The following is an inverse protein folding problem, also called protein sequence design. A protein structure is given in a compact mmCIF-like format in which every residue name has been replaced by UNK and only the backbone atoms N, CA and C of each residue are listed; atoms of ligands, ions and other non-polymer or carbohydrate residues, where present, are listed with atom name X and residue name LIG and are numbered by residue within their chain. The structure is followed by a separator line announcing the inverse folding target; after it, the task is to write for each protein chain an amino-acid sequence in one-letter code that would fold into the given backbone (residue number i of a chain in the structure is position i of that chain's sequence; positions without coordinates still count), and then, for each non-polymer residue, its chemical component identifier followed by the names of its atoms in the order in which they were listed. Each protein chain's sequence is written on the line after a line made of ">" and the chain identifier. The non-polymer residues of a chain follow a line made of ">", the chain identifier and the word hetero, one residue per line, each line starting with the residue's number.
data_IF_962930345447
#
_entry.id   IF_962930345447
#
_cell.length_a   1.000
_cell.length_b   1.000
_cell.length_c   1.000
_cell.angle_alpha   90.00
_cell.angle_beta   90.00
_cell.angle_gamma   90.00
#
_symmetry.space_group_name_H-M   'P 1'
#
loop_
_entity.id
_entity.type
_entity.pdbx_description
1 polymer ?
#
# COMPACT_ATOMS: atom_id res chain seq x y z
N UNK A 1 -18.61 4.56 -28.74
CA UNK A 1 -18.10 5.03 -27.01
C UNK A 1 -17.05 5.77 -27.17
N UNK A 2 -16.94 7.14 -27.22
CA UNK A 2 -16.13 8.04 -27.52
C UNK A 2 -14.53 8.16 -27.11
N UNK A 3 -13.52 8.50 -27.72
CA UNK A 3 -12.35 8.15 -28.07
C UNK A 3 -11.94 9.30 -26.98
N UNK A 4 -12.06 8.59 -25.68
CA UNK A 4 -11.03 9.27 -24.40
C UNK A 4 -9.87 9.67 -24.32
N UNK A 5 -9.29 10.53 -24.25
CA UNK A 5 -7.54 10.40 -24.20
C UNK A 5 -6.54 9.58 -23.27
N UNK A 6 -5.94 8.67 -23.60
CA UNK A 6 -5.43 8.13 -22.85
C UNK A 6 -4.93 8.89 -21.56
N UNK A 7 -4.57 9.99 -22.01
CA UNK A 7 -4.12 10.63 -20.87
C UNK A 7 -5.14 10.84 -19.41
N UNK A 8 -6.28 11.57 -19.84
CA UNK A 8 -7.52 11.41 -18.94
C UNK A 8 -7.69 10.26 -18.24
N UNK A 9 -7.75 8.68 -18.69
CA UNK A 9 -7.64 7.54 -18.11
C UNK A 9 -6.30 7.54 -16.67
N UNK A 10 -5.30 8.06 -17.77
CA UNK A 10 -4.14 8.08 -16.52
C UNK A 10 -4.35 9.17 -15.23
N UNK A 11 -5.18 10.24 -15.16
CA UNK A 11 -5.45 11.21 -14.69
C UNK A 11 -6.68 10.60 -13.49
N UNK A 12 -7.67 10.11 -13.99
CA UNK A 12 -8.92 9.20 -13.20
C UNK A 12 -7.98 8.35 -12.26
N UNK A 13 -7.83 6.97 -13.21
CA UNK A 13 -6.62 6.50 -12.39
C UNK A 13 -5.83 6.73 -11.18
N UNK A 14 -5.11 8.00 -11.95
CA UNK A 14 -4.36 8.37 -10.69
C UNK A 14 -5.06 8.93 -9.36
N UNK A 15 -6.22 9.73 -9.58
CA UNK A 15 -6.56 10.24 -8.68
C UNK A 15 -7.16 9.59 -7.39
N UNK A 16 -8.20 7.77 -8.35
CA UNK A 16 -8.73 6.95 -7.54
C UNK A 16 -7.61 6.35 -6.34
N UNK A 17 -6.64 6.08 -7.40
CA UNK A 17 -5.81 5.27 -6.59
C UNK A 17 -4.75 6.14 -5.20
N UNK A 18 -4.48 7.18 -5.67
CA UNK A 18 -4.49 8.77 -4.77
C UNK A 18 -5.71 8.52 -3.63
N UNK A 19 -6.90 8.67 -3.76
CA UNK A 19 -7.85 8.14 -2.64
C UNK A 19 -7.42 7.17 -1.71
N UNK A 20 -7.31 5.81 -2.86
CA UNK A 20 -7.66 4.89 -2.12
C UNK A 20 -6.18 4.22 -1.21
N UNK A 21 -4.98 4.54 -1.78
CA UNK A 21 -3.96 5.13 -0.78
C UNK A 21 -4.11 5.75 0.68
N UNK A 22 -4.91 7.11 0.55
CA UNK A 22 -4.98 7.51 1.41
C UNK A 22 -5.77 7.33 2.50
N UNK A 23 -7.02 6.48 1.90
CA UNK A 23 -7.88 5.35 2.90
C UNK A 23 -7.01 4.18 3.57
N UNK A 24 -6.05 3.98 2.79
CA UNK A 24 -5.11 2.39 3.37
C UNK A 24 -4.43 3.34 4.58
N UNK A 25 -3.68 4.08 4.30
CA UNK A 25 -2.52 5.15 4.63
C UNK A 25 -3.33 5.19 6.65
N UNK A 26 -4.63 5.73 6.29
CA UNK A 26 -5.78 6.50 7.53
C UNK A 26 -6.05 5.11 8.37
N UNK A 27 -6.14 3.80 7.67
CA UNK A 27 -6.30 2.70 8.18
C UNK A 27 -5.28 2.15 9.40
N UNK A 28 -3.66 2.48 7.98
CA UNK A 28 -2.72 1.59 9.20
C UNK A 28 -2.09 2.38 10.30
N UNK A 29 -2.49 3.74 10.64
CA UNK A 29 -2.38 4.92 11.72
C UNK A 29 -1.50 5.66 11.02
N UNK A 30 -1.49 6.40 12.42
CA UNK A 30 -0.03 8.20 12.21
C UNK A 30 1.01 7.48 12.99
N UNK A 31 1.84 7.03 11.92
CA UNK A 31 3.38 6.61 12.55
C UNK A 31 4.44 7.60 11.57
N UNK A 32 5.33 7.99 12.46
CA UNK A 32 6.79 8.72 11.97
C UNK A 32 7.44 8.05 10.95
N UNK A 33 7.90 8.30 9.94
CA UNK A 33 8.84 7.68 9.17
C UNK A 33 9.86 7.18 9.93
N UNK A 34 10.22 7.83 10.92
CA UNK A 34 11.77 7.16 12.13
C UNK A 34 11.30 5.96 12.89
N UNK A 35 9.99 6.02 12.88
CA UNK A 35 9.33 4.62 13.24
C UNK A 35 8.69 3.55 13.08
N UNK A 36 9.16 3.38 11.43
CA UNK A 36 8.32 2.29 11.16
C UNK A 36 9.30 1.14 11.17
N UNK A 37 8.72 0.08 11.67
CA UNK A 37 10.06 -0.71 10.98
C UNK A 37 10.09 -1.08 9.64
N UNK A 38 11.29 -1.93 9.58
CA UNK A 38 11.98 -2.43 8.04
C UNK A 38 10.96 -3.57 7.32
N UNK A 39 10.08 -4.17 8.07
CA UNK A 39 9.28 -4.37 7.60
C UNK A 39 7.86 -3.58 6.79
N UNK A 40 7.45 -2.07 7.18
CA UNK A 40 6.68 -1.68 7.10
C UNK A 40 6.93 -0.88 6.31
N UNK A 41 8.15 -0.23 6.03
CA UNK A 41 9.37 0.72 4.94
C UNK A 41 9.08 0.11 3.81
N UNK A 42 9.28 -1.36 3.77
CA UNK A 42 9.60 -2.32 2.33
C UNK A 42 8.38 -2.69 2.02
N UNK A 43 6.91 -2.57 3.12
CA UNK A 43 5.63 -2.60 2.38
C UNK A 43 5.44 -1.52 1.61
N UNK A 44 5.51 -0.32 2.36
CA UNK A 44 5.18 0.94 1.68
C UNK A 44 5.72 1.24 0.38
N UNK A 45 7.22 0.60 0.22
CA UNK A 45 7.63 0.59 -1.25
C UNK A 45 7.17 0.06 -2.27
N UNK A 46 6.77 -1.16 -1.89
CA UNK A 46 6.47 -2.51 -3.13
C UNK A 46 4.57 -1.54 -3.21
N UNK A 47 3.91 -1.21 -1.96
CA UNK A 47 2.77 -0.53 -2.75
C UNK A 47 2.91 0.74 -3.49
N UNK A 48 3.96 1.08 -3.54
CA UNK A 48 4.24 2.67 -3.94
C UNK A 48 4.50 2.30 -5.65
N UNK A 49 5.09 1.12 -6.26
CA UNK A 49 5.44 0.68 -6.77
C UNK A 49 4.26 0.19 -7.69
N UNK A 50 3.53 -0.76 -7.01
CA UNK A 50 2.08 -1.15 -7.76
C UNK A 50 1.60 -0.02 -8.00
N UNK A 51 1.15 1.21 -7.03
CA UNK A 51 0.37 2.25 -7.66
C UNK A 51 0.74 3.15 -8.90
N UNK A 52 2.34 2.97 -8.87
CA UNK A 52 2.38 3.70 -10.30
C UNK A 52 2.64 3.03 -11.54
N UNK A 53 2.61 1.53 -11.55
CA UNK A 53 2.03 0.31 -12.51
C UNK A 53 0.87 0.73 -12.85
N UNK A 54 0.17 1.12 -12.24
CA UNK A 54 -1.24 0.69 -11.98
C UNK A 54 -2.18 2.54 -12.58
N UNK A 55 -1.73 3.36 -12.10
CA UNK A 55 -1.76 4.84 -12.21
C UNK A 55 -1.55 4.79 -13.65
N UNK A 56 0.05 4.27 -14.25
CA UNK A 56 0.59 4.44 -15.52
C UNK A 56 -0.14 3.48 -16.52
N UNK A 57 -1.18 2.77 -15.80
CA UNK A 57 -1.77 1.48 -16.89
C UNK A 57 -1.13 1.06 -17.69
N UNK A 58 0.64 0.92 -17.21
CA UNK A 58 1.25 -0.30 -17.58
C UNK A 58 0.30 -1.89 -17.31
N UNK A 59 -0.10 -1.53 -15.94
CA UNK A 59 -0.90 -3.35 -15.91
C UNK A 59 -2.25 -2.68 -16.49
N UNK A 60 -2.23 -4.29 -17.56
CA UNK A 60 -3.70 -4.08 -18.43
C UNK A 60 -5.08 -4.01 -17.64
N UNK A 61 -5.02 -4.94 -16.30
CA UNK A 61 -5.72 -5.41 -15.52
C UNK A 61 -5.94 -4.53 -13.94
N UNK A 62 -6.47 -3.34 -14.02
CA UNK A 62 -6.23 -2.06 -12.82
C UNK A 62 -6.94 -2.82 -11.44
N UNK A 63 -7.87 -3.78 -11.18
CA UNK A 63 -8.29 -4.51 -10.14
C UNK A 63 -7.07 -5.60 -9.85
N UNK A 64 -6.52 -5.79 -10.59
CA UNK A 64 -5.34 -6.59 -9.99
C UNK A 64 -4.22 -5.61 -9.20
N UNK A 65 -4.05 -4.97 -9.56
CA UNK A 65 -3.12 -3.74 -8.82
C UNK A 65 -3.83 -3.01 -7.35
N UNK A 66 -5.02 -2.98 -7.68
CA UNK A 66 -5.87 -2.84 -6.49
C UNK A 66 -5.82 -3.69 -5.59
N UNK A 67 -5.97 -5.47 -5.58
CA UNK A 67 -5.93 -6.56 -4.97
C UNK A 67 -4.59 -6.57 -4.24
N UNK A 68 -3.35 -6.27 -5.10
CA UNK A 68 -2.24 -6.46 -4.62
C UNK A 68 -2.12 -5.39 -3.60
N UNK A 69 -2.31 -4.02 -4.07
CA UNK A 69 -2.24 -3.51 -3.14
C UNK A 69 -3.02 -3.63 -1.76
N UNK A 70 -4.17 -4.11 -1.74
CA UNK A 70 -4.57 -4.45 -0.35
C UNK A 70 -3.96 -5.48 0.32
N UNK A 71 -3.47 -6.87 -0.55
CA UNK A 71 -3.11 -7.67 0.39
C UNK A 71 -1.54 -7.42 1.08
N UNK A 72 -0.98 -6.16 0.18
CA UNK A 72 0.40 -5.97 0.79
C UNK A 72 0.23 -4.80 2.19
N UNK A 73 -0.93 -4.02 1.81
CA UNK A 73 -1.33 -3.18 3.19
C UNK A 73 -2.15 -3.75 4.48
N UNK A 74 -2.67 -5.06 3.98
CA UNK A 74 -3.17 -6.20 5.03
C UNK A 74 -1.94 -6.56 5.66
N UNK A 75 -0.90 -7.15 5.65
CA UNK A 75 0.46 -7.48 6.36
C UNK A 75 0.96 -6.70 7.51
N UNK A 76 1.02 -5.24 6.87
CA UNK A 76 1.83 -4.55 8.44
C UNK A 76 0.77 -3.95 8.98
N UNK A 77 -0.18 -4.32 8.97
CA UNK A 77 -1.59 -3.98 9.58
C UNK A 77 -1.89 -5.14 10.52
N UNK A 78 -1.73 -6.19 10.23
CA UNK A 78 -1.83 -7.27 11.29
C UNK A 78 -0.55 -7.60 11.62
N UNK A 79 0.70 -7.49 11.69
CA UNK A 79 1.94 -7.29 11.88
C UNK A 79 1.84 -6.10 13.63
N UNK A 80 0.99 -4.98 13.46
CA UNK A 80 0.71 -3.82 14.04
C UNK A 80 -0.20 -4.32 15.03
N UNK A 81 -1.04 -5.03 14.98
CA UNK A 81 -2.17 -5.77 15.19
C UNK A 81 -1.39 -6.65 16.48
N UNK A 82 -0.70 -7.40 15.59
CA UNK A 82 0.40 -9.15 16.68
C UNK A 82 1.32 -8.26 17.46
N UNK A 83 1.99 -7.27 17.41
CA UNK A 83 3.11 -6.94 18.18
C UNK A 83 2.76 -5.92 19.38
N UNK A 84 1.32 -5.71 19.08
CA UNK A 84 0.34 -5.10 20.24
C UNK A 84 0.18 -6.14 21.66
N UNK A 85 0.01 -7.38 20.70
CA UNK A 85 -1.00 -8.74 21.72
C UNK A 85 0.38 -9.33 22.41
N UNK A 86 1.46 -9.62 21.54
CA UNK A 86 2.77 -10.84 21.85
C UNK A 86 3.76 -9.71 21.43
N UNK A 87 4.57 -10.11 22.65
CA UNK A 87 6.01 -9.06 22.80
C UNK A 87 7.13 -9.85 21.77
N UNK A 88 6.68 -11.18 21.53
CA UNK A 88 7.38 -12.36 21.04
C UNK A 88 7.81 -12.43 19.37
N UNK A 89 6.00 -11.95 19.52
CA UNK A 89 5.74 -11.64 17.45
C UNK A 89 6.54 -10.53 17.35
N UNK A 90 6.32 -9.10 18.45
CA UNK A 90 7.05 -7.87 17.51
C UNK A 90 8.42 -7.71 18.00
N UNK A 91 9.17 -8.55 18.75
CA UNK A 91 10.65 -8.83 18.70
C UNK A 91 11.14 -9.54 17.27
N UNK A 92 10.46 -10.57 17.01
CA UNK A 92 10.79 -11.05 15.72
C UNK A 92 10.30 -10.27 14.59
N UNK A 93 9.28 -9.55 14.26
CA UNK A 93 8.97 -9.07 13.13
C UNK A 93 9.68 -7.29 13.11
N UNK A 94 10.28 -6.76 14.07
CA UNK A 94 10.93 -5.81 14.78
C UNK A 94 12.41 -6.26 14.48
N UNK A 95 12.89 -7.25 14.06
CA UNK A 95 14.07 -7.69 14.12
C UNK A 95 15.20 -7.55 15.68
N UNK A 96 14.32 -7.51 16.66
CA UNK A 96 15.03 -7.55 17.62
C UNK A 96 15.32 -8.89 17.80
N UNK A 97 16.58 -9.68 17.84
CA UNK A 97 16.83 -10.61 18.98
C UNK A 97 16.97 -10.73 20.06
#
# INVERSE_FOLDING_TARGET
>A
MSHLPEWTLVILRSVFILIFLFTITKCLGKRQISQLSFFEYVAGMTIGGIAAQVSTGLDQKFFHGVFAILIFASVPFFVGILSLKNKAARDFFEGKS
#
